data_IF_735152409181
#
_entry.id   IF_735152409181
#
_cell.length_a   1.000
_cell.length_b   1.000
_cell.length_c   1.000
_cell.angle_alpha   90.00
_cell.angle_beta   90.00
_cell.angle_gamma   90.00
#
_symmetry.space_group_name_H-M   'P 1'
#
loop_
_entity.id
_entity.type
_entity.pdbx_description
1 polymer ?
#
# COMPACT_ATOMS: atom_id res chain seq x y z
N UNK A 1 11.50 -22.87 -9.30
CA UNK A 1 10.77 -24.14 -8.94
C UNK A 1 9.60 -23.82 -9.06
N UNK A 2 8.78 -24.59 -9.94
CA UNK A 2 7.37 -24.48 -10.15
C UNK A 2 6.51 -25.44 -9.14
N UNK A 3 6.32 -24.92 -7.95
CA UNK A 3 5.80 -25.92 -6.75
C UNK A 3 4.07 -25.94 -7.74
N UNK A 4 3.96 -27.64 -7.88
CA UNK A 4 2.23 -27.98 -8.67
C UNK A 4 1.56 -28.08 -6.99
N UNK A 5 0.62 -27.05 -7.04
CA UNK A 5 0.04 -26.98 -5.89
C UNK A 5 -1.08 -28.21 -6.16
N UNK A 6 -1.36 -28.98 -4.90
CA UNK A 6 -2.52 -29.98 -4.81
C UNK A 6 -3.82 -29.27 -5.11
N UNK A 7 -4.63 -29.80 -5.86
CA UNK A 7 -6.55 -29.15 -5.66
C UNK A 7 -6.77 -28.93 -4.30
N UNK A 8 -7.16 -28.92 -2.93
CA UNK A 8 -6.98 -28.78 -2.31
C UNK A 8 -6.91 -27.34 -1.51
N UNK A 9 -5.15 -27.91 -1.85
CA UNK A 9 -4.16 -26.14 -0.98
C UNK A 9 -4.36 -25.18 -1.56
N UNK A 10 -5.21 -25.21 -2.97
CA UNK A 10 -4.89 -23.90 -3.81
C UNK A 10 -6.60 -23.25 -3.46
N UNK A 11 -7.69 -23.97 -3.45
CA UNK A 11 -8.95 -23.79 -3.16
C UNK A 11 -8.65 -22.87 -1.44
N UNK A 12 -8.18 -23.82 -0.76
CA UNK A 12 -7.71 -23.17 0.81
C UNK A 12 -7.28 -22.19 0.85
N UNK A 13 -6.21 -22.07 -0.28
CA UNK A 13 -4.89 -20.56 -0.20
C UNK A 13 -6.26 -19.41 -1.18
N UNK A 14 -6.97 -20.13 -1.74
CA UNK A 14 -8.06 -18.37 -2.16
C UNK A 14 -9.01 -18.44 -1.06
N UNK A 15 -9.34 -18.91 -0.48
CA UNK A 15 -10.26 -19.14 0.62
C UNK A 15 -9.43 -18.32 1.47
N UNK A 16 -8.36 -17.93 2.00
CA UNK A 16 -7.21 -17.81 2.87
C UNK A 16 -7.59 -16.06 2.28
N UNK A 17 -7.09 -16.31 1.38
CA UNK A 17 -6.78 -14.65 0.83
C UNK A 17 -8.08 -13.83 0.88
N UNK A 18 -9.01 -14.54 0.27
CA UNK A 18 -10.31 -13.94 0.70
C UNK A 18 -10.73 -13.50 1.81
N UNK A 19 -10.74 -14.20 2.81
CA UNK A 19 -10.92 -14.05 4.03
C UNK A 19 -10.14 -12.79 4.61
N UNK A 20 -8.36 -12.74 4.28
CA UNK A 20 -8.26 -12.04 4.66
C UNK A 20 -7.90 -10.36 4.06
N UNK A 21 -8.57 -10.42 3.21
CA UNK A 21 -9.04 -9.38 1.79
C UNK A 21 -10.29 -8.29 2.42
N UNK A 22 -10.53 -9.20 3.46
CA UNK A 22 -12.45 -8.58 3.72
C UNK A 22 -12.67 -7.67 2.72
N UNK A 23 -14.06 -6.92 3.07
CA UNK A 23 -14.77 -6.34 2.26
C UNK A 23 -14.28 -5.87 0.99
N UNK A 24 -15.12 -6.27 0.03
CA UNK A 24 -14.30 -5.66 -1.61
C UNK A 24 -14.07 -4.54 -1.57
N UNK A 25 -14.88 -3.03 -1.05
CA UNK A 25 -14.79 -1.60 -1.00
C UNK A 25 -13.38 -1.29 -0.09
N UNK A 26 -12.77 -1.94 0.38
CA UNK A 26 -11.58 -1.54 1.63
C UNK A 26 -10.37 -1.66 1.28
N UNK A 27 -10.02 -1.85 0.25
CA UNK A 27 -8.22 -2.05 -0.52
C UNK A 27 -7.03 -1.06 -0.14
N UNK A 28 -7.53 0.09 0.00
CA UNK A 28 -6.96 1.45 0.36
C UNK A 28 -6.71 1.53 2.06
N UNK A 29 -8.09 1.11 2.86
CA UNK A 29 -7.96 1.07 3.90
C UNK A 29 -7.34 0.12 4.55
N UNK A 30 -7.44 -1.38 4.28
CA UNK A 30 -6.71 -2.44 4.58
C UNK A 30 -4.89 -2.24 4.10
N UNK A 31 -4.43 -1.36 3.85
CA UNK A 31 -3.14 -1.03 2.95
C UNK A 31 -2.86 0.47 4.10
N UNK A 32 -3.71 0.44 4.22
CA UNK A 32 -3.61 1.73 5.62
C UNK A 32 -3.47 1.44 6.80
N UNK A 33 -4.05 0.39 7.35
CA UNK A 33 -3.80 -0.39 8.28
C UNK A 33 -2.76 -1.25 8.64
N UNK A 34 -2.54 -2.52 7.74
CA UNK A 34 -1.76 -2.67 7.39
C UNK A 34 -0.24 -2.25 7.30
N UNK A 35 0.01 -0.74 6.78
CA UNK A 35 1.18 0.04 6.50
C UNK A 35 1.29 0.40 8.07
N UNK A 36 0.46 1.37 8.73
CA UNK A 36 0.57 1.63 10.24
C UNK A 36 1.00 0.84 11.15
N UNK A 37 0.55 -0.31 11.11
CA UNK A 37 1.35 -1.24 11.73
C UNK A 37 2.57 -1.63 11.86
N UNK A 38 3.01 -1.84 10.26
CA UNK A 38 4.83 -2.20 10.07
C UNK A 38 5.59 -0.69 10.90
N UNK A 39 4.94 0.71 10.12
CA UNK A 39 5.47 1.33 10.60
C UNK A 39 5.20 2.03 12.31
N UNK A 40 4.44 1.82 12.87
CA UNK A 40 4.18 1.88 14.61
C UNK A 40 5.40 0.96 14.96
N UNK A 41 5.76 -0.03 14.21
CA UNK A 41 6.72 -1.53 15.22
C UNK A 41 7.95 -1.04 15.13
N UNK A 42 8.24 -0.80 13.46
CA UNK A 42 9.87 0.21 13.28
C UNK A 42 9.82 1.56 13.87
N UNK A 43 8.57 2.08 14.17
CA UNK A 43 9.34 3.62 14.84
C UNK A 43 9.26 3.05 16.50
N UNK A 44 8.77 2.66 17.21
CA UNK A 44 8.62 1.98 18.29
C UNK A 44 10.27 1.02 18.84
N UNK A 45 10.00 0.62 17.77
CA UNK A 45 11.34 -0.39 17.82
C UNK A 45 12.94 0.84 17.76
N UNK A 46 13.02 1.15 16.82
CA UNK A 46 14.12 2.37 16.62
C UNK A 46 14.46 2.92 17.88
N UNK A 47 14.33 3.56 18.46
CA UNK A 47 14.25 4.51 19.90
C UNK A 47 15.24 3.42 20.65
N UNK A 48 14.13 1.69 21.02
CA UNK A 48 14.94 0.69 21.94
C UNK A 48 16.37 0.23 21.41
N UNK A 49 16.49 -0.03 20.59
CA UNK A 49 17.60 -0.93 19.71
C UNK A 49 18.92 0.40 19.92
N UNK A 50 18.37 1.40 20.38
CA UNK A 50 19.82 2.70 20.76
C UNK A 50 20.69 2.78 19.51
N UNK A 51 22.03 2.72 19.52
CA UNK A 51 22.79 2.92 18.91
C UNK A 51 23.37 1.18 18.19
N UNK A 52 22.78 0.04 18.34
CA UNK A 52 23.20 -1.02 17.90
C UNK A 52 23.09 -1.61 16.66
N UNK A 53 23.98 -1.15 15.40
CA UNK A 53 24.06 -0.66 13.90
C UNK A 53 23.36 -2.31 13.42
N UNK A 54 23.32 -3.51 14.25
CA UNK A 54 23.36 -4.78 13.46
C UNK A 54 21.83 -4.42 13.36
N UNK A 55 21.36 -4.21 14.66
CA UNK A 55 19.70 -4.64 15.09
C UNK A 55 19.20 -2.98 14.18
N UNK A 56 19.70 -2.24 13.96
CA UNK A 56 19.13 -1.30 13.40
C UNK A 56 19.05 -1.57 11.59
N UNK A 57 20.27 -1.98 11.24
CA UNK A 57 20.15 -2.65 9.75
C UNK A 57 19.26 -3.90 9.57
N UNK A 58 18.81 -5.04 10.57
CA UNK A 58 18.15 -5.88 10.47
C UNK A 58 16.39 -5.06 10.48
N UNK A 59 16.55 -4.18 11.58
CA UNK A 59 14.99 -3.71 11.42
C UNK A 59 14.99 -2.68 9.89
N UNK A 60 15.76 -2.27 9.60
CA UNK A 60 15.43 -1.80 7.81
C UNK A 60 15.14 -2.45 6.95
N UNK A 61 15.81 -4.21 6.74
CA UNK A 61 15.91 -5.00 6.22
C UNK A 61 14.48 -5.44 6.47
N UNK A 62 13.93 -5.72 7.27
CA UNK A 62 12.51 -6.54 7.50
C UNK A 62 11.61 -5.26 7.22
N UNK A 63 11.65 -3.93 7.72
CA UNK A 63 10.92 -3.18 7.04
C UNK A 63 10.40 -2.78 5.80
N UNK A 64 11.62 -2.95 4.73
CA UNK A 64 11.73 -2.92 3.34
C UNK A 64 11.27 -3.90 2.57
N UNK A 65 11.28 -5.30 3.37
CA UNK A 65 10.47 -6.34 2.88
C UNK A 65 8.88 -6.32 3.22
N UNK A 66 8.73 -5.76 4.62
CA UNK A 66 7.01 -5.66 4.76
C UNK A 66 6.55 -4.27 3.88
N UNK A 67 7.42 -3.53 3.61
CA UNK A 67 6.68 -2.35 2.70
C UNK A 67 6.31 -2.80 1.47
N UNK A 68 7.33 -3.59 0.66
CA UNK A 68 7.03 -4.17 -0.95
C UNK A 68 5.73 -5.26 -0.42
N UNK A 69 5.95 -6.22 0.34
CA UNK A 69 4.52 -7.28 0.70
C UNK A 69 3.24 -6.53 0.80
N UNK A 70 3.37 -5.46 1.44
CA UNK A 70 2.01 -4.67 1.90
C UNK A 70 1.77 -4.08 0.12
N UNK A 71 2.80 -3.56 -0.40
CA UNK A 71 2.24 -3.03 -1.76
C UNK A 71 1.78 -3.86 -2.69
N UNK A 72 2.16 -5.02 -2.74
CA UNK A 72 1.53 -6.05 -3.15
C UNK A 72 0.35 -6.87 -3.01
N UNK A 73 0.25 -6.45 -1.90
CA UNK A 73 -1.23 -7.00 -1.45
C UNK A 73 -2.30 -5.98 -1.83
N UNK A 74 -1.98 -4.95 -1.64
CA UNK A 74 -2.55 -3.88 -1.99
C UNK A 74 -3.42 -3.69 -3.43
N UNK A 75 -2.13 -3.82 -4.82
CA UNK A 75 -2.34 -3.96 -5.91
C UNK A 75 -2.94 -5.03 -6.10
N UNK A 76 -2.91 -6.40 -5.73
CA UNK A 76 -3.68 -7.30 -5.47
C UNK A 76 -5.03 -7.39 -5.53
N UNK A 77 -5.28 -6.92 -4.23
CA UNK A 77 -6.78 -6.57 -3.70
C UNK A 77 -7.42 -5.48 -4.77
N UNK A 78 -7.00 -4.35 -4.80
CA UNK A 78 -7.32 -3.40 -6.00
C UNK A 78 -7.60 -3.97 -6.99
N UNK A 79 -6.78 -4.77 -7.75
CA UNK A 79 -7.56 -5.58 -9.06
C UNK A 79 -8.62 -6.04 -8.92
N UNK A 80 -8.80 -6.97 -7.75
CA UNK A 80 -9.97 -8.00 -7.43
C UNK A 80 -10.71 -7.29 -7.66
N UNK A 81 -11.10 -6.08 -6.72
CA UNK A 81 -11.84 -5.23 -6.03
C UNK A 81 -12.34 -4.63 -7.73
N UNK A 82 -11.85 -3.77 -8.54
CA UNK A 82 -11.69 -3.13 -9.60
C UNK A 82 -12.15 -3.78 -11.01
N UNK A 83 -11.80 -5.42 -10.90
CA UNK A 83 -12.36 -6.47 -11.81
C UNK A 83 -13.47 -6.91 -11.31
N UNK A 84 -13.88 -7.28 -10.47
CA UNK A 84 -15.52 -7.28 -9.72
C UNK A 84 -16.62 -6.15 -10.02
N UNK A 85 -16.07 -4.98 -9.56
CA UNK A 85 -17.02 -3.73 -10.11
C UNK A 85 -17.45 -3.55 -11.77
N UNK A 86 -15.85 -3.90 -12.46
CA UNK A 86 -15.70 -3.70 -13.84
C UNK A 86 -15.40 -4.79 -14.44
N UNK A 87 -16.01 -6.12 -14.73
CA UNK A 87 -15.57 -7.53 -15.33
C UNK A 87 -14.83 -7.69 -16.76
N UNK A 88 -15.07 -5.73 -17.39
CA UNK A 88 -14.41 -5.98 -18.66
C UNK A 88 -13.38 -5.61 -18.78
N UNK A 89 -12.57 -5.18 -17.87
CA UNK A 89 -11.30 -4.81 -17.22
C UNK A 89 -11.02 -5.93 -17.18
N UNK A 90 -11.51 -7.35 -16.96
CA UNK A 90 -10.71 -8.96 -16.68
C UNK A 90 -9.64 -9.44 -17.66
N UNK A 91 -10.81 -8.81 -18.99
CA UNK A 91 -10.08 -9.27 -20.09
C UNK A 91 -8.68 -8.61 -20.59
N UNK A 92 -8.91 -7.41 -20.08
CA UNK A 92 -7.79 -6.55 -20.47
C UNK A 92 -6.36 -6.99 -19.35
N UNK A 93 -6.80 -6.80 -18.45
CA UNK A 93 -5.73 -7.95 -17.28
C UNK A 93 -5.39 -9.02 -17.56
N UNK A 94 -5.90 -10.07 -18.08
CA UNK A 94 -5.95 -10.98 -19.13
C UNK A 94 -4.79 -10.96 -19.70
N UNK A 95 -4.85 -10.15 -20.72
CA UNK A 95 -3.85 -9.87 -21.67
C UNK A 95 -2.78 -9.32 -21.91
N UNK A 96 -2.43 -8.61 -20.71
CA UNK A 96 -1.42 -8.08 -20.16
C UNK A 96 -0.76 -9.24 -19.26
N UNK A 97 -1.26 -10.51 -18.71
CA UNK A 97 -0.49 -11.39 -18.07
C UNK A 97 0.59 -12.06 -18.79
N UNK A 98 2.17 -11.99 -18.70
CA UNK A 98 3.29 -12.53 -18.67
C UNK A 98 2.91 -13.83 -19.15
N UNK A 99 2.49 -14.44 -18.05
CA UNK A 99 1.51 -16.11 -18.45
C UNK A 99 0.55 -15.85 -18.73
N UNK A 100 -0.05 -16.98 -19.78
CA UNK A 100 -1.38 -16.71 -19.99
C UNK A 100 -2.06 -17.72 -18.13
N UNK A 101 -2.71 -17.30 -17.74
CA UNK A 101 -3.46 -17.84 -16.55
C UNK A 101 -3.63 -19.45 -16.90
N UNK A 102 -3.63 -20.28 -16.36
CA UNK A 102 -4.19 -21.53 -16.66
C UNK A 102 -5.37 -21.36 -16.35
N UNK A 103 -6.56 -21.96 -17.48
CA UNK A 103 -8.52 -22.30 -17.33
C UNK A 103 -8.24 -22.80 -15.53
N UNK A 104 -9.27 -21.99 -15.19
CA UNK A 104 -9.81 -22.37 -13.63
C UNK A 104 -10.21 -23.96 -14.13
N UNK A 105 -9.48 -25.03 -13.36
CA UNK A 105 -9.66 -26.47 -13.31
C UNK A 105 -11.14 -26.58 -13.26
N UNK A 106 -11.79 -27.57 -14.24
CA UNK A 106 -13.42 -28.31 -14.11
C UNK A 106 -13.81 -28.39 -12.70
N UNK A 107 -12.50 -29.35 -12.27
CA UNK A 107 -12.98 -30.15 -10.37
C UNK A 107 -13.01 -28.96 -9.53
N UNK A 108 -12.35 -27.54 -9.63
CA UNK A 108 -12.95 -26.40 -8.98
C UNK A 108 -14.11 -25.94 -9.04
N UNK A 109 -14.22 -25.63 -10.39
CA UNK A 109 -15.62 -24.76 -11.29
C UNK A 109 -16.82 -25.75 -10.66
N UNK A 110 -16.39 -27.01 -10.47
CA UNK A 110 -17.43 -28.19 -10.00
C UNK A 110 -18.00 -27.49 -8.87
N UNK A 111 -17.32 -27.42 -7.96
CA UNK A 111 -17.22 -27.64 -6.32
C UNK A 111 -18.51 -26.68 -5.91
N UNK A 112 -19.58 -27.20 -5.23
CA UNK A 112 -20.68 -26.44 -4.89
C UNK A 112 -20.65 -26.12 -3.47
N UNK A 113 -19.63 -25.95 -2.65
CA UNK A 113 -18.83 -25.42 -1.83
C UNK A 113 -18.05 -23.73 -1.53
N UNK A 114 -17.42 -23.96 -3.17
CA UNK A 114 -16.46 -22.30 -3.15
C UNK A 114 -16.73 -22.16 -4.69
N UNK A 115 -17.19 -21.14 -4.69
CA UNK A 115 -17.52 -20.61 -6.05
C UNK A 115 -16.21 -19.75 -6.38
N UNK A 116 -15.18 -20.24 -7.24
CA UNK A 116 -13.98 -19.10 -7.31
C UNK A 116 -14.34 -18.33 -8.53
N UNK A 117 -14.10 -16.76 -7.77
CA UNK A 117 -14.38 -15.90 -8.35
C UNK A 117 -13.19 -15.03 -9.67
N UNK A 118 -13.53 -15.05 -10.65
CA UNK A 118 -11.77 -15.04 -12.03
C UNK A 118 -11.03 -13.98 -11.82
N UNK A 119 -11.37 -13.10 -11.03
CA UNK A 119 -10.50 -11.97 -10.98
C UNK A 119 -9.42 -12.23 -9.47
N UNK A 120 -10.12 -13.04 -8.86
CA UNK A 120 -9.23 -13.61 -7.32
C UNK A 120 -8.56 -15.18 -8.03
N UNK A 121 -8.84 -16.02 -9.03
CA UNK A 121 -7.88 -16.67 -9.67
C UNK A 121 -6.58 -16.22 -10.69
N UNK A 122 -7.18 -14.54 -11.44
CA UNK A 122 -6.24 -13.64 -11.77
C UNK A 122 -4.90 -13.43 -11.31
N UNK A 123 -5.04 -13.20 -10.05
CA UNK A 123 -3.91 -12.23 -8.94
C UNK A 123 -3.11 -13.33 -8.57
N UNK A 124 -3.36 -14.81 -8.85
CA UNK A 124 -2.51 -15.66 -8.27
C UNK A 124 -1.24 -16.07 -9.34
N UNK A 125 -1.73 -15.59 -10.68
CA UNK A 125 -0.60 -15.64 -11.72
C UNK A 125 0.16 -14.46 -12.03
N UNK A 126 -0.28 -13.25 -11.42
CA UNK A 126 0.04 -11.74 -11.82
C UNK A 126 1.40 -11.41 -10.45
N UNK A 127 2.79 -11.94 -10.75
CA UNK A 127 3.34 -11.48 -9.77
C UNK A 127 4.05 -9.82 -9.69
N UNK A 128 3.64 -9.41 -8.31
CA UNK A 128 3.33 -8.02 -8.68
C UNK A 128 4.96 -7.85 -7.85
N UNK A 129 5.96 -8.29 -8.11
CA UNK A 129 7.14 -8.17 -7.53
C UNK A 129 8.37 -7.19 -8.04
N UNK A 130 7.96 -6.45 -8.97
CA UNK A 130 9.15 -5.98 -9.69
C UNK A 130 7.87 -4.74 -10.80
N UNK A 131 8.50 -3.18 -10.87
CA UNK A 131 7.59 -2.30 -11.20
C UNK A 131 7.27 -2.42 -12.96
N UNK A 132 7.68 -3.21 -14.02
CA UNK A 132 7.21 -3.50 -14.87
C UNK A 132 5.80 -4.45 -14.89
N UNK A 133 5.89 -5.24 -13.66
CA UNK A 133 4.60 -6.30 -13.67
C UNK A 133 3.28 -5.17 -12.65
N UNK A 134 4.20 -4.66 -11.89
CA UNK A 134 2.95 -3.19 -11.76
C UNK A 134 2.23 -2.37 -12.97
N UNK A 135 3.10 -2.01 -13.52
CA UNK A 135 2.97 -0.98 -14.61
C UNK A 135 2.00 -1.82 -15.80
N UNK A 136 2.08 -3.23 -16.24
CA UNK A 136 1.35 -3.76 -16.73
C UNK A 136 0.51 -4.11 -16.51
N UNK A 137 0.10 -4.63 -15.17
CA UNK A 137 -0.85 -5.36 -14.34
C UNK A 137 -1.93 -3.62 -14.18
N UNK A 138 -1.59 -2.37 -13.87
CA UNK A 138 -2.17 -1.62 -13.80
C UNK A 138 -2.41 -0.19 -14.73
N UNK A 139 -1.92 -0.71 -15.93
CA UNK A 139 -2.14 -0.27 -17.21
C UNK A 139 -3.58 -0.16 -17.43
N UNK A 140 -4.43 -1.07 -17.86
CA UNK A 140 -6.23 -1.09 -17.92
C UNK A 140 -6.73 -0.58 -16.73
N UNK A 141 -6.13 -0.60 -15.57
CA UNK A 141 -6.92 0.44 -14.31
C UNK A 141 -6.57 2.11 -14.62
N UNK A 142 -5.28 2.30 -14.68
CA UNK A 142 -5.02 3.71 -15.06
C UNK A 142 -5.74 4.43 -16.54
N UNK A 143 -5.91 6.19 -16.18
CA UNK A 143 -6.43 6.94 -16.81
C UNK A 143 -5.40 7.51 -17.83
N UNK A 144 -5.68 7.48 -19.36
CA UNK A 144 -4.67 7.27 -20.36
C UNK A 144 -4.18 6.27 -20.88
N UNK A 145 -4.37 4.92 -19.81
CA UNK A 145 -3.72 3.93 -20.69
C UNK A 145 -2.23 3.29 -20.09
N UNK A 146 -1.55 4.27 -19.23
CA UNK A 146 -0.26 4.10 -19.01
C UNK A 146 -0.38 4.47 -17.37
N UNK A 147 -0.08 3.73 -16.62
CA UNK A 147 0.05 3.89 -14.97
C UNK A 147 0.90 4.60 -14.64
N UNK A 148 2.26 4.75 -14.75
CA UNK A 148 3.34 5.24 -14.26
C UNK A 148 3.07 7.08 -14.96
N UNK A 149 2.43 6.93 -16.11
CA UNK A 149 2.80 8.33 -16.64
C UNK A 149 1.28 9.15 -16.05
N UNK A 150 0.39 8.40 -15.85
CA UNK A 150 -0.61 8.69 -14.97
C UNK A 150 -0.36 9.50 -13.49
N UNK A 151 0.67 8.66 -13.38
CA UNK A 151 1.53 9.15 -11.80
C UNK A 151 2.10 10.36 -11.57
N UNK A 152 3.32 9.94 -13.21
CA UNK A 152 4.02 11.37 -13.02
C UNK A 152 3.34 12.98 -13.40
N UNK A 153 2.27 12.80 -14.24
CA UNK A 153 1.23 13.46 -14.28
C UNK A 153 0.31 14.04 -12.96
N UNK A 154 0.10 13.08 -12.31
CA UNK A 154 -1.07 13.19 -11.24
C UNK A 154 -0.63 14.86 -10.01
N UNK A 155 -1.80 15.58 -10.23
CA UNK A 155 -1.39 16.68 -10.00
C UNK A 155 -3.01 17.16 -9.08
N UNK A 156 -2.67 17.14 -7.46
CA UNK A 156 -4.26 17.21 -7.29
C UNK A 156 -3.80 18.35 -5.20
N UNK A 157 -5.01 18.57 -4.79
CA UNK A 157 -5.00 19.53 -4.08
C UNK A 157 -5.68 18.07 -2.83
N UNK A 158 -5.16 17.52 -1.80
CA UNK A 158 -5.37 16.82 -0.79
C UNK A 158 -5.20 17.79 1.16
N UNK A 159 -6.38 17.15 1.72
CA UNK A 159 -6.06 17.20 3.02
C UNK A 159 -5.05 16.56 3.66
N UNK A 160 -4.12 16.99 4.00
CA UNK A 160 -3.26 16.44 4.84
C UNK A 160 -3.55 15.92 6.57
N UNK A 161 -3.56 14.86 6.94
CA UNK A 161 -3.89 14.72 7.82
C UNK A 161 -2.90 15.16 9.33
N UNK A 162 -3.06 15.12 10.04
CA UNK A 162 -1.94 15.31 11.31
C UNK A 162 -1.34 17.45 11.13
N UNK A 163 -1.45 17.95 10.49
CA UNK A 163 -1.57 19.66 10.61
C UNK A 163 -2.75 20.32 10.93
N UNK A 164 -3.45 20.25 10.56
CA UNK A 164 -4.53 21.03 11.25
C UNK A 164 -5.86 20.50 10.11
N UNK A 165 -6.77 20.21 10.00
CA UNK A 165 -8.80 19.79 9.12
C UNK A 165 -8.31 21.25 8.07
N UNK A 166 -7.42 21.84 8.39
CA UNK A 166 -7.65 23.04 6.65
C UNK A 166 -6.21 23.05 6.18
N UNK A 167 -5.55 22.07 6.23
CA UNK A 167 -4.01 21.95 5.81
C UNK A 167 -4.39 21.31 4.20
N UNK A 168 -4.53 21.88 3.27
CA UNK A 168 -4.58 21.79 2.16
C UNK A 168 -2.89 21.60 1.60
N UNK A 169 -2.75 20.55 1.03
CA UNK A 169 -1.56 20.77 0.28
C UNK A 169 -1.64 20.29 -1.05
N UNK A 170 -0.54 20.70 -1.90
CA UNK A 170 -0.40 20.63 -3.10
C UNK A 170 0.53 19.14 -3.28
N UNK A 171 -0.05 17.70 -3.86
CA UNK A 171 0.49 16.72 -3.90
C UNK A 171 0.93 16.48 -5.33
N UNK A 172 2.45 16.31 -5.25
CA UNK A 172 3.07 15.80 -6.81
C UNK A 172 4.27 15.03 -6.17
N UNK A 173 4.55 13.98 -7.46
CA UNK A 173 5.67 12.95 -7.45
C UNK A 173 6.84 13.77 -7.64
N UNK A 174 7.83 13.26 -6.22
CA UNK A 174 9.17 13.92 -6.09
C UNK A 174 10.20 13.58 -7.70
N UNK A 175 10.70 14.31 -8.07
CA UNK A 175 11.66 14.03 -9.37
C UNK A 175 12.60 12.63 -9.30
N UNK A 176 12.90 11.78 -9.90
CA UNK A 176 13.50 10.73 -10.02
C UNK A 176 12.92 9.55 -9.31
N UNK A 177 11.65 9.65 -8.67
CA UNK A 177 10.31 8.78 -7.98
C UNK A 177 10.45 7.03 -8.15
N UNK A 178 10.39 7.36 -9.74
CA UNK A 178 10.44 5.77 -10.11
C UNK A 178 11.65 4.76 -10.07
N UNK A 179 12.98 5.63 -10.02
CA UNK A 179 14.17 4.99 -9.67
C UNK A 179 14.14 4.79 -8.40
N UNK A 180 13.80 5.48 -7.08
CA UNK A 180 13.32 5.11 -5.94
C UNK A 180 12.80 3.84 -5.21
N UNK A 181 11.72 4.01 -6.18
CA UNK A 181 10.33 2.78 -6.27
C UNK A 181 11.20 1.64 -6.64
N UNK A 182 11.97 1.83 -7.78
CA UNK A 182 13.09 0.91 -8.31
C UNK A 182 13.77 -0.22 -7.66
N UNK A 183 14.37 0.92 -6.79
CA UNK A 183 15.42 0.27 -5.75
C UNK A 183 14.58 -0.37 -4.76
N UNK A 184 13.12 0.54 -4.12
CA UNK A 184 12.87 -0.62 -3.07
C UNK A 184 12.63 -2.27 -3.58
N UNK A 185 12.07 -2.32 -4.88
CA UNK A 185 12.14 -3.98 -5.02
C UNK A 185 13.26 -4.45 -5.39
N UNK A 186 14.43 -4.07 -5.72
CA UNK A 186 15.68 -4.53 -5.74
C UNK A 186 16.15 -4.80 -4.41
N UNK A 187 15.97 -3.91 -3.44
CA UNK A 187 16.46 -4.26 -2.15
C UNK A 187 15.87 -4.99 -1.80
N UNK A 188 14.38 -5.03 -1.63
CA UNK A 188 13.37 -6.15 -1.15
C UNK A 188 14.01 -7.68 -2.03
N UNK A 189 14.22 -7.64 -3.10
CA UNK A 189 14.80 -8.84 -3.73
C UNK A 189 16.05 -9.51 -3.02
N UNK A 190 17.06 -8.70 -3.04
CA UNK A 190 18.32 -8.76 -2.21
C UNK A 190 18.13 -9.38 -0.66
N UNK A 191 17.07 -8.51 -0.12
CA UNK A 191 17.31 -9.18 1.32
C UNK A 191 16.48 -10.06 1.94
N UNK A 192 15.34 -10.86 0.73
CA UNK A 192 14.81 -12.23 0.94
C UNK A 192 15.71 -13.22 0.14
N UNK A 193 16.22 -13.08 -0.69
CA UNK A 193 17.27 -14.07 -0.89
C UNK A 193 18.45 -13.90 -0.82
N UNK A 194 19.54 -13.00 -0.03
CA UNK A 194 20.64 -13.04 0.27
C UNK A 194 20.65 -12.63 1.42
N UNK A 195 20.96 -13.67 2.54
CA UNK A 195 21.23 -13.31 4.21
C UNK A 195 22.40 -12.70 4.62
N UNK A 196 23.22 -12.86 3.49
CA UNK A 196 24.49 -11.94 3.65
C UNK A 196 24.43 -10.82 3.51
N UNK A 197 23.62 -10.23 2.25
CA UNK A 197 23.58 -8.64 2.18
C UNK A 197 23.42 -7.41 3.30
N UNK A 198 24.31 -7.02 3.37
CA UNK A 198 24.30 -5.68 4.40
C UNK A 198 22.77 -4.94 4.01
N UNK A 199 22.79 -4.38 5.28
CA UNK A 199 21.77 -3.39 4.48
C UNK A 199 22.76 -1.99 4.51
N UNK A 200 22.03 -1.35 3.37
CA UNK A 200 23.25 -0.29 2.84
C UNK A 200 22.36 1.10 2.91
N UNK A 201 20.74 1.09 3.37
CA UNK A 201 19.70 2.12 2.94
C UNK A 201 19.88 3.20 4.78
N UNK A 202 20.48 4.44 4.47
CA UNK A 202 20.00 5.79 5.11
C UNK A 202 19.09 5.87 5.69
N UNK A 203 18.95 6.47 6.97
CA UNK A 203 17.65 7.06 7.44
C UNK A 203 16.71 7.63 6.80
N UNK A 204 17.54 8.72 5.88
CA UNK A 204 16.73 9.42 5.12
C UNK A 204 16.21 8.66 4.02
N UNK A 205 16.98 7.65 3.37
CA UNK A 205 16.53 7.05 2.37
C UNK A 205 15.69 6.05 2.76
N UNK A 206 15.23 5.25 4.26
CA UNK A 206 14.31 4.70 4.56
C UNK A 206 12.87 5.72 4.54
N UNK A 207 13.12 6.90 5.15
CA UNK A 207 11.52 7.94 4.74
C UNK A 207 11.26 8.23 3.50
N UNK A 208 11.89 8.13 2.75
CA UNK A 208 11.60 8.66 1.14
C UNK A 208 11.25 7.28 0.84
N UNK A 209 11.60 6.25 0.98
CA UNK A 209 10.83 4.87 0.67
C UNK A 209 9.18 4.61 1.79
N UNK A 210 9.23 5.36 2.41
CA UNK A 210 8.32 5.11 3.57
C UNK A 210 7.08 5.91 2.99
N UNK A 211 7.53 7.27 2.50
CA UNK A 211 7.21 8.16 1.84
C UNK A 211 5.77 7.98 0.49
N UNK A 212 7.29 7.48 -0.30
CA UNK A 212 6.56 6.95 -1.62
C UNK A 212 5.57 5.62 -1.58
N UNK A 213 5.74 4.92 -0.09
CA UNK A 213 5.19 3.62 -0.83
C UNK A 213 3.44 4.47 -0.31
N UNK A 214 3.55 5.16 0.76
CA UNK A 214 2.36 5.83 0.37
C UNK A 214 1.44 6.71 -0.37
N UNK A 215 2.17 7.33 -0.62
CA UNK A 215 2.28 8.27 -1.88
C UNK A 215 1.64 7.68 -3.09
N UNK A 216 2.13 6.48 -3.37
CA UNK A 216 1.86 5.50 -4.50
C UNK A 216 0.57 4.83 -4.15
N UNK A 217 0.52 4.20 -3.35
CA UNK A 217 -0.58 3.48 -2.81
C UNK A 217 -2.14 4.67 -2.78
N UNK A 218 -2.21 5.61 -2.41
CA UNK A 218 -2.98 6.88 -2.50
C UNK A 218 -3.18 7.61 -3.38
N UNK A 219 -2.35 7.99 -3.96
CA UNK A 219 -2.58 8.22 -5.22
C UNK A 219 -3.36 7.28 -6.10
N UNK A 220 -2.93 6.19 -6.58
CA UNK A 220 -3.12 5.09 -7.26
C UNK A 220 -4.96 5.16 -7.05
N UNK A 221 -5.27 4.62 -5.56
CA UNK A 221 -6.84 5.11 -4.82
C UNK A 221 -7.79 5.88 -5.85
N UNK A 222 -6.92 7.14 -5.62
CA UNK A 222 -7.47 8.16 -6.29
C UNK A 222 -7.80 8.30 -7.56
N UNK A 223 -6.66 7.78 -8.39
CA UNK A 223 -6.67 7.71 -10.05
C UNK A 223 -7.78 7.05 -10.54
N UNK A 224 -8.16 5.56 -9.76
CA UNK A 224 -9.11 4.83 -9.86
C UNK A 224 -10.58 5.40 -9.72
N UNK A 225 -10.98 6.17 -8.58
CA UNK A 225 -11.66 7.11 -7.90
C UNK A 225 -12.32 7.95 -9.40
N UNK A 226 -10.83 8.67 -9.89
CA UNK A 226 -11.46 9.76 -11.19
C UNK A 226 -11.61 9.14 -12.22
N UNK A 227 -11.60 7.90 -12.26
CA UNK A 227 -11.55 7.24 -13.58
C UNK A 227 -12.80 6.23 -13.46
N UNK A 228 -13.21 5.57 -12.93
CA UNK A 228 -14.48 4.35 -12.56
C UNK A 228 -16.02 5.45 -11.54
N UNK A 229 -15.50 6.54 -11.17
CA UNK A 229 -16.43 7.21 -9.51
C UNK A 229 -16.34 6.15 -8.88
N UNK A 230 -16.09 4.83 -8.54
CA UNK A 230 -16.06 4.03 -7.74
C UNK A 230 -14.55 3.87 -7.26
N UNK A 231 -14.29 3.02 -5.81
CA UNK A 231 -13.41 2.74 -5.14
C UNK A 231 -13.47 3.92 -3.64
N UNK A 232 -12.99 3.09 -2.90
CA UNK A 232 -12.66 4.04 -1.50
C UNK A 232 -11.49 5.20 -1.54
N UNK A 233 -11.93 6.06 -1.58
CA UNK A 233 -10.93 7.62 -1.41
C UNK A 233 -11.48 8.07 -0.01
N UNK A 234 -10.76 8.38 1.22
CA UNK A 234 -11.02 8.55 2.47
C UNK A 234 -10.98 10.32 2.04
N UNK A 235 -12.53 11.24 1.88
CA UNK A 235 -12.59 12.44 1.70
C UNK A 235 -13.01 13.50 2.82
N UNK A 236 -11.92 14.19 3.57
CA UNK A 236 -11.85 15.43 4.41
C UNK A 236 -13.49 16.06 4.17
N UNK A 237 -13.82 16.68 5.61
CA UNK A 237 -14.95 17.75 5.76
C UNK A 237 -14.79 18.71 4.52
N UNK A 238 -13.57 18.84 4.21
CA UNK A 238 -13.49 20.23 2.67
C UNK A 238 -13.80 19.23 1.58
N UNK A 239 -14.38 18.05 1.61
CA UNK A 239 -14.78 17.64 0.11
C UNK A 239 -13.27 17.10 -0.66
N UNK A 240 -12.38 17.49 -0.18
CA UNK A 240 -11.15 17.04 -1.35
C UNK A 240 -10.35 15.58 -0.20
N UNK A 241 -9.87 15.28 -0.89
CA UNK A 241 -9.16 13.44 -0.71
C UNK A 241 -8.14 13.75 0.28
N UNK A 242 -8.46 12.75 1.93
CA UNK A 242 -7.52 12.64 2.78
C UNK A 242 -6.38 12.19 2.39
N UNK A 243 -5.07 12.72 2.68
CA UNK A 243 -4.02 12.00 2.66
C UNK A 243 -3.52 11.32 4.14
N UNK A 244 -3.13 10.43 4.73
CA UNK A 244 -2.55 9.73 5.79
C UNK A 244 -0.72 9.92 5.40
N UNK A 245 -0.66 10.57 6.74
CA UNK A 245 0.70 11.03 6.33
C UNK A 245 1.42 9.66 7.62
N UNK A 246 2.50 9.35 7.54
CA UNK A 246 3.12 7.46 8.60
C UNK A 246 2.77 8.38 9.97
N UNK A 247 3.22 10.09 10.77
CA UNK A 247 2.84 10.20 11.84
C UNK A 247 1.58 10.17 11.80
N UNK A 248 0.23 10.14 11.41
CA UNK A 248 -1.17 10.30 11.10
C UNK A 248 -1.43 8.47 11.45
N UNK A 249 -0.75 7.96 11.07
CA UNK A 249 -0.61 6.53 11.02
C UNK A 249 -0.36 5.77 12.17
N UNK A 250 0.74 6.57 12.65
CA UNK A 250 1.26 5.98 14.10
C UNK A 250 1.16 6.76 15.37
N UNK A 251 -0.12 8.08 15.10
CA UNK A 251 -0.17 8.74 16.31
C UNK A 251 -0.97 7.74 17.36
N UNK A 252 -0.74 7.97 18.42
CA UNK A 252 -1.42 7.23 19.33
C UNK A 252 -2.35 8.71 20.59
N UNK A 253 -2.46 9.69 19.81
CA UNK A 253 -3.45 11.15 19.76
C UNK A 253 -4.57 10.91 19.50
N UNK A 254 -5.30 9.67 18.57
CA UNK A 254 -6.41 9.72 19.23
C UNK A 254 -7.06 9.26 20.71
N UNK A 255 -7.08 10.32 21.21
CA UNK A 255 -8.54 9.99 22.24
C UNK A 255 -9.77 9.74 21.77
N UNK A 256 -10.01 8.78 21.98
CA UNK A 256 -10.64 8.40 21.95
C UNK A 256 -11.68 9.08 22.31
N UNK A 257 -13.63 9.60 21.50
CA UNK A 257 -13.87 9.86 22.43
C UNK A 257 -14.76 8.72 23.14
N UNK A 258 -14.03 8.71 24.50
CA UNK A 258 -15.10 8.38 25.46
C UNK A 258 -16.67 8.96 25.19
N UNK A 259 -17.27 8.39 25.16
CA UNK A 259 -19.04 8.76 25.16
C UNK A 259 -18.74 8.92 26.98
N UNK A 260 -17.87 10.60 27.40
CA UNK A 260 -17.77 10.52 28.91
C UNK A 260 -19.38 11.30 28.98
N UNK A 261 -20.26 10.55 30.18
CA UNK A 261 -20.71 11.37 31.07
C UNK A 261 -20.04 11.99 32.21
N UNK A 262 -19.26 13.02 31.76
CA UNK A 262 -18.56 13.91 32.77
C UNK A 262 -17.43 13.68 33.77
N UNK A 263 -16.54 14.03 33.23
CA UNK A 263 -15.92 15.52 34.42
C UNK A 263 -14.76 14.86 34.97
N UNK A 264 -14.00 16.01 34.42
CA UNK A 264 -13.11 17.27 35.41
C UNK A 264 -11.21 16.58 36.05
N UNK A 265 -10.54 17.00 35.30
CA UNK A 265 -9.07 17.13 35.97
C UNK A 265 -7.78 16.97 35.15
N UNK A 266 -7.25 18.20 34.86
CA UNK A 266 -6.12 18.32 34.89
C UNK A 266 -4.65 17.85 34.12
N UNK A 267 -3.91 18.80 34.00
CA UNK A 267 -2.63 19.09 32.55
C UNK A 267 -1.45 18.69 32.93
N UNK A 268 -0.57 18.85 31.84
CA UNK A 268 0.72 18.98 32.22
C UNK A 268 1.65 17.36 31.64
N UNK A 269 2.67 17.22 30.41
CA UNK A 269 3.92 18.07 30.16
C UNK A 269 4.05 17.57 28.84
N UNK A 270 4.59 18.53 28.52
CA UNK A 270 5.67 18.79 27.19
C UNK A 270 6.55 17.53 26.89
N UNK A 271 6.63 17.15 25.29
CA UNK A 271 7.75 16.22 25.00
C UNK A 271 7.78 17.68 23.41
N UNK A 272 9.17 18.13 23.26
CA UNK A 272 9.85 18.76 22.32
C UNK A 272 10.50 16.86 21.39
N UNK A 273 9.53 17.37 20.74
CA UNK A 273 9.52 16.28 19.61
C UNK A 273 10.83 16.95 18.11
N UNK A 274 11.90 17.09 18.07
CA UNK A 274 13.04 17.23 16.67
C UNK A 274 12.40 16.33 15.65
N UNK A 275 12.50 17.85 15.00
CA UNK A 275 11.88 17.79 13.29
C UNK A 275 12.89 16.43 12.55
N UNK A 276 12.09 15.40 12.29
CA UNK A 276 12.95 15.11 10.89
C UNK A 276 12.26 15.40 9.75
N UNK A 277 12.58 16.54 9.07
CA UNK A 277 12.13 16.70 7.95
C UNK A 277 12.29 16.07 6.47
N UNK A 278 11.13 15.45 6.10
CA UNK A 278 10.54 14.87 5.16
C UNK A 278 10.67 15.58 3.77
N UNK A 279 11.18 15.26 2.58
CA UNK A 279 11.28 16.08 1.30
C UNK A 279 9.92 16.99 0.58
N UNK A 280 9.72 18.33 0.43
CA UNK A 280 8.94 19.14 0.24
C UNK A 280 7.56 18.79 0.25
N UNK A 281 6.67 18.97 1.38
CA UNK A 281 5.23 19.09 0.78
C UNK A 281 4.90 20.75 0.68
N UNK A 282 5.03 21.57 -0.37
CA UNK A 282 4.56 22.76 -0.72
C UNK A 282 3.28 23.10 0.21
N UNK A 283 3.13 24.09 1.23
CA UNK A 283 1.83 24.47 2.14
C UNK A 283 1.40 25.54 1.53
N UNK A 284 0.29 25.61 0.95
CA UNK A 284 -0.38 26.86 0.88
C UNK A 284 -1.08 27.67 2.31
N UNK A 285 -0.47 28.63 2.52
CA UNK A 285 -0.80 29.62 3.84
C UNK A 285 -1.94 30.88 3.28
#
# INVERSE_FOLDING_TARGET
MSTKWGHNQLIDRLKELRESRGKNCEAIANFLVNFGKCAALIHKCLPIVGKDQTLIDQLKRSYVVSLVSILETFYRDLLVQTCNDEPELLKDALLHAKKKPKPIPEEVNSSQEFEINAPEWLVLYLNLQNLDQIKYAMNPLSPGGNYFDALDFYEGTWCVLKKSPENKAHIEFPNGWRNDFKELFHERHRYVHDGNSPCTMSNDRMALMEFLVLLIAQTTAMLLKIKFRKGGVFMSSLGVPAFWTVDALISDDWVALDDEPGGSGEADSNVENKDCRAPAVWYEI
#
